data_IF_568407866156
#
_entry.id   IF_568407866156
#
_cell.length_a   1.000
_cell.length_b   1.000
_cell.length_c   1.000
_cell.angle_alpha   90.00
_cell.angle_beta   90.00
_cell.angle_gamma   90.00
#
_symmetry.space_group_name_H-M   'P 1'
#
loop_
_entity.id
_entity.type
_entity.pdbx_description
1 polymer ?
#
# COMPACT_ATOMS: atom_id res chain seq x y z
N UNK A 1 19.16 1.89 16.32
CA UNK A 1 18.64 0.51 16.34
C UNK A 1 18.03 0.02 17.55
N UNK A 2 18.55 0.07 18.84
CA UNK A 2 17.94 -0.54 19.58
C UNK A 2 16.72 -0.53 19.55
N UNK A 3 16.13 0.40 19.97
CA UNK A 3 14.98 1.54 19.79
C UNK A 3 13.95 1.26 18.83
N UNK A 4 14.41 0.78 17.76
CA UNK A 4 13.62 0.08 16.69
C UNK A 4 13.48 -1.59 16.59
N UNK A 5 14.17 -2.43 17.49
CA UNK A 5 13.90 -3.76 17.32
C UNK A 5 12.34 -3.90 17.61
N UNK A 6 12.18 -3.77 18.92
CA UNK A 6 10.56 -4.19 19.72
C UNK A 6 9.52 -3.49 18.54
N UNK A 7 9.39 -2.36 18.22
CA UNK A 7 8.39 -1.48 16.87
C UNK A 7 8.31 -2.60 16.29
N UNK A 8 10.11 -2.68 15.30
CA UNK A 8 9.90 -3.70 14.35
C UNK A 8 9.40 -4.94 14.41
N UNK A 9 9.17 -5.62 15.28
CA UNK A 9 8.37 -6.90 15.96
C UNK A 9 6.92 -7.24 15.71
N UNK A 10 6.62 -5.93 16.93
CA UNK A 10 5.19 -5.36 16.61
C UNK A 10 4.50 -4.94 15.51
N UNK A 11 5.45 -4.32 14.43
CA UNK A 11 4.77 -4.04 12.87
C UNK A 11 4.64 -5.85 12.31
N UNK A 12 5.51 -6.70 12.64
CA UNK A 12 5.71 -8.06 11.95
C UNK A 12 4.42 -8.56 12.26
N UNK A 13 4.12 -8.69 13.42
CA UNK A 13 2.79 -8.90 14.40
C UNK A 13 1.61 -8.22 13.69
N UNK A 14 1.76 -7.20 13.28
CA UNK A 14 0.64 -6.33 12.70
C UNK A 14 0.48 -6.81 11.32
N UNK A 15 1.44 -7.24 10.81
CA UNK A 15 1.71 -7.85 9.51
C UNK A 15 0.83 -8.93 9.46
N UNK A 16 1.05 -9.99 10.45
CA UNK A 16 0.37 -11.45 10.24
C UNK A 16 -1.22 -10.55 10.36
N UNK A 17 -1.79 -9.92 11.14
CA UNK A 17 -3.16 -9.50 11.35
C UNK A 17 -3.67 -8.94 10.07
N UNK A 18 -2.61 -8.21 9.20
CA UNK A 18 -3.12 -7.88 7.77
C UNK A 18 -3.36 -9.05 6.63
N UNK A 19 -2.39 -10.29 7.01
CA UNK A 19 -2.45 -11.03 6.40
C UNK A 19 -4.60 -11.60 6.45
N UNK A 20 -4.22 -12.37 7.52
CA UNK A 20 -5.04 -12.61 7.89
C UNK A 20 -6.85 -11.50 7.50
N UNK A 21 -6.80 -10.35 7.61
CA UNK A 21 -7.77 -9.69 7.18
C UNK A 21 -8.16 -9.84 5.49
N UNK A 22 -6.63 -9.67 4.62
CA UNK A 22 -6.76 -9.96 3.63
C UNK A 22 -7.85 -11.50 3.20
N UNK A 23 -7.29 -12.15 3.94
CA UNK A 23 -8.82 -13.61 3.68
C UNK A 23 -10.02 -13.23 3.43
N UNK A 24 -10.28 -12.31 3.91
CA UNK A 24 -12.03 -11.87 3.77
C UNK A 24 -11.78 -11.42 2.81
N UNK A 25 -11.41 -11.43 1.57
CA UNK A 25 -11.03 -11.05 0.15
C UNK A 25 -11.36 -11.58 -0.62
N UNK A 26 -10.12 -13.08 0.00
CA UNK A 26 -9.80 -14.06 -0.69
C UNK A 26 -10.44 -15.24 -1.22
N UNK A 27 -11.59 -15.85 -1.74
CA UNK A 27 -12.16 -16.38 -2.65
C UNK A 27 -11.79 -17.59 -3.04
N UNK A 28 -10.35 -17.67 -2.77
CA UNK A 28 -9.91 -19.14 -3.13
C UNK A 28 -10.06 -20.09 -2.63
N UNK A 29 -10.88 -21.03 -2.55
CA UNK A 29 -10.89 -22.64 -1.80
C UNK A 29 -9.96 -22.83 -1.30
N UNK A 30 -9.01 -22.95 -1.66
CA UNK A 30 -7.71 -23.38 -1.33
C UNK A 30 -6.58 -22.46 -1.12
N UNK A 31 -6.19 -21.89 -0.46
CA UNK A 31 -5.13 -20.85 -0.32
C UNK A 31 -3.60 -21.28 -0.29
N UNK A 32 -2.83 -21.19 -1.50
CA UNK A 32 -1.27 -21.45 -1.68
C UNK A 32 -0.57 -20.58 -1.67
N UNK A 33 0.94 -20.66 -1.15
CA UNK A 33 2.12 -19.66 -0.99
C UNK A 33 1.07 -17.97 -1.98
N UNK A 34 1.24 -18.33 -3.05
CA UNK A 34 0.86 -17.07 -4.00
C UNK A 34 -0.59 -16.37 -3.48
N UNK A 35 -1.15 -17.19 -3.16
CA UNK A 35 -2.77 -16.99 -2.41
C UNK A 35 -2.64 -16.17 -1.12
N UNK A 36 -1.53 -16.55 0.06
CA UNK A 36 -0.89 -16.18 0.95
C UNK A 36 -0.65 -14.67 0.63
N UNK A 37 0.61 -14.83 -0.32
CA UNK A 37 1.01 -13.22 -0.57
C UNK A 37 0.18 -12.18 -1.11
N UNK A 38 -1.08 -12.75 -2.49
CA UNK A 38 -2.09 -12.01 -2.63
C UNK A 38 -3.22 -11.47 -1.40
N UNK A 39 -3.37 -12.34 -0.63
CA UNK A 39 -4.03 -12.15 1.12
C UNK A 39 -2.95 -10.95 1.89
N UNK A 40 -1.83 -11.09 1.86
CA UNK A 40 -0.86 -9.96 2.15
C UNK A 40 -1.08 -8.43 1.99
N UNK A 41 -0.44 -8.96 0.07
CA UNK A 41 -1.27 -7.48 -0.31
C UNK A 41 -2.76 -6.56 -0.01
N UNK A 42 -3.69 -7.84 -0.30
CA UNK A 42 -5.14 -7.47 -0.43
C UNK A 42 -5.43 -6.65 1.18
N UNK A 43 -5.10 -7.23 2.11
CA UNK A 43 -5.54 -6.94 2.98
C UNK A 43 -4.38 -5.55 3.70
N UNK A 44 -3.39 -5.18 2.91
CA UNK A 44 -2.65 -4.12 2.98
C UNK A 44 -3.02 -3.05 2.58
N UNK A 45 -3.93 -2.92 1.80
CA UNK A 45 -5.04 -2.42 0.89
C UNK A 45 -6.35 -1.80 1.23
N UNK A 46 -6.60 -3.15 1.79
CA UNK A 46 -7.77 -2.97 2.84
C UNK A 46 -7.79 -1.89 4.31
N UNK A 47 -6.86 -1.90 4.72
CA UNK A 47 -6.25 -1.12 5.71
C UNK A 47 -6.10 -0.41 5.44
N UNK A 48 -5.75 0.25 4.26
CA UNK A 48 -5.21 1.55 3.30
C UNK A 48 -6.95 2.34 3.34
N UNK A 49 -7.79 1.30 2.19
CA UNK A 49 -8.76 1.77 1.84
C UNK A 49 -9.74 1.97 2.93
N UNK A 50 -9.73 1.30 4.32
CA UNK A 50 -10.26 1.89 5.11
C UNK A 50 -10.13 3.28 6.06
N UNK A 51 -9.00 3.52 5.99
CA UNK A 51 -7.66 4.12 6.42
C UNK A 51 -8.57 5.46 5.62
N UNK A 52 -8.38 5.86 4.05
CA UNK A 52 -8.92 6.89 3.48
C UNK A 52 -10.44 7.17 3.61
N UNK A 53 -11.21 6.10 3.62
CA UNK A 53 -12.67 6.57 3.95
C UNK A 53 -12.92 7.23 5.50
N UNK A 54 -12.27 6.50 6.20
CA UNK A 54 -12.33 7.14 7.91
C UNK A 54 -11.44 8.62 8.22
N UNK A 55 -10.49 8.79 7.92
CA UNK A 55 -9.52 9.79 7.89
C UNK A 55 -10.59 10.81 7.21
N UNK A 56 -10.39 11.07 5.63
CA UNK A 56 -11.20 12.02 5.35
C UNK A 56 -12.30 12.32 5.66
N UNK A 57 -13.28 11.31 6.03
CA UNK A 57 -14.26 11.79 6.37
C UNK A 57 -14.29 12.68 7.72
N UNK A 58 -13.41 12.05 9.10
CA UNK A 58 -13.31 12.55 10.09
C UNK A 58 -12.87 13.56 10.17
N UNK A 59 -11.87 13.90 9.17
CA UNK A 59 -11.11 15.09 8.82
C UNK A 59 -11.76 16.51 8.50
N UNK A 60 -12.44 16.13 7.60
CA UNK A 60 -13.41 17.10 6.93
C UNK A 60 -14.89 17.43 8.27
N UNK A 61 -14.85 16.43 9.14
CA UNK A 61 -16.11 16.49 10.19
C UNK A 61 -15.18 17.32 11.38
N UNK A 62 -13.77 17.70 11.44
CA UNK A 62 -13.01 18.08 12.18
C UNK A 62 -13.33 16.92 13.43
N UNK A 63 -13.04 15.89 13.34
CA UNK A 63 -12.84 14.87 14.54
C UNK A 63 -11.57 15.19 15.22
N UNK A 64 -11.19 14.20 16.57
CA UNK A 64 -9.93 14.55 16.93
C UNK A 64 -8.98 13.08 16.35
N UNK A 65 -7.67 13.27 16.21
CA UNK A 65 -6.95 12.28 15.65
C UNK A 65 -7.45 11.07 16.81
N UNK A 66 -7.70 11.09 18.33
CA UNK A 66 -8.08 10.06 19.09
C UNK A 66 -9.31 9.41 18.68
N UNK A 67 -10.26 10.05 18.03
CA UNK A 67 -11.45 9.26 17.60
C UNK A 67 -10.85 8.09 16.15
N UNK A 68 -10.34 8.85 15.10
CA UNK A 68 -10.02 8.11 13.89
C UNK A 68 -8.93 7.14 14.17
N UNK A 69 -7.99 7.27 15.44
CA UNK A 69 -7.26 6.26 16.37
C UNK A 69 -7.77 5.01 16.82
N UNK A 70 -8.97 5.36 17.59
CA UNK A 70 -9.86 3.99 18.42
C UNK A 70 -10.68 3.20 17.09
N UNK A 71 -11.21 4.35 16.24
CA UNK A 71 -11.88 3.82 15.39
C UNK A 71 -11.22 2.76 14.37
N UNK A 72 -10.48 3.31 13.81
CA UNK A 72 -9.70 2.55 12.73
C UNK A 72 -8.74 1.51 13.58
N UNK A 73 -8.46 1.42 14.56
CA UNK A 73 -8.15 0.22 15.58
C UNK A 73 -9.22 -0.77 15.67
N UNK A 74 -10.53 -0.51 15.82
CA UNK A 74 -11.63 -1.29 15.59
C UNK A 74 -11.98 -2.04 14.38
N UNK A 75 -11.84 -0.86 13.74
CA UNK A 75 -11.74 -1.81 12.18
C UNK A 75 -11.02 -2.77 12.36
N UNK A 76 -9.95 -2.96 12.42
CA UNK A 76 -8.82 -3.60 12.57
C UNK A 76 -9.05 -4.79 12.72
N UNK A 77 -10.02 -4.71 13.97
CA UNK A 77 -9.86 -5.85 15.06
C UNK A 77 -11.24 -6.62 14.41
N UNK A 78 -11.85 -5.36 13.72
CA UNK A 78 -13.50 -6.90 12.91
C UNK A 78 -12.67 -7.26 11.82
N UNK A 79 -12.05 -6.98 11.02
CA UNK A 79 -11.59 -7.53 9.79
C UNK A 79 -10.79 -8.66 10.41
N UNK A 80 -9.53 -8.50 10.93
CA UNK A 80 -8.80 -9.69 11.91
C UNK A 80 -9.69 -10.82 12.50
N UNK A 81 -11.17 -10.40 13.14
CA UNK A 81 -11.84 -11.14 13.74
C UNK A 81 -12.72 -11.87 12.75
N UNK A 82 -12.91 -11.48 11.41
CA UNK A 82 -13.75 -12.02 10.62
C UNK A 82 -12.88 -13.30 9.25
N UNK A 83 -11.52 -12.48 9.34
CA UNK A 83 -10.45 -13.51 8.84
C UNK A 83 -10.24 -14.35 9.36
N UNK A 84 -10.19 -14.94 10.48
CA UNK A 84 -9.80 -15.99 11.33
C UNK A 84 -10.54 -17.23 10.78
N UNK A 85 -11.88 -16.86 10.50
CA UNK A 85 -12.84 -18.00 10.18
C UNK A 85 -12.45 -18.92 8.92
N UNK A 86 -11.82 -18.06 8.21
CA UNK A 86 -10.72 -18.61 6.86
C UNK A 86 -9.43 -19.21 7.15
N UNK A 87 -8.88 -19.10 8.44
CA UNK A 87 -7.23 -20.02 8.49
C UNK A 87 -7.30 -20.99 7.91
N UNK A 88 -8.09 -21.86 8.24
CA UNK A 88 -8.07 -23.34 7.73
C UNK A 88 -8.16 -23.50 6.29
N UNK A 89 -8.34 -22.55 5.30
CA UNK A 89 -8.40 -22.72 3.96
C UNK A 89 -6.67 -22.93 3.35
N UNK A 90 -5.86 -22.05 4.53
CA UNK A 90 -4.26 -21.85 4.27
C UNK A 90 -4.14 -23.43 3.93
N UNK A 91 -3.07 -24.04 2.66
CA UNK A 91 -2.72 -25.21 3.02
C UNK A 91 -1.10 -24.68 2.38
N UNK A 92 -0.47 -24.85 3.15
CA UNK A 92 1.27 -24.75 3.05
C UNK A 92 1.75 -26.05 2.20
N UNK A 93 1.53 -25.89 0.94
CA UNK A 93 2.37 -26.76 -0.16
C UNK A 93 3.54 -26.61 -0.46
N UNK A 94 4.54 -26.75 0.12
CA UNK A 94 6.15 -26.82 -0.77
C UNK A 94 6.72 -27.67 -1.79
N UNK A 95 6.41 -27.09 -2.86
CA UNK A 95 6.63 -27.06 -4.12
C UNK A 95 7.92 -27.66 -4.36
N UNK A 96 8.60 -28.53 -4.70
CA UNK A 96 9.78 -28.84 -4.65
C UNK A 96 10.77 -28.33 -5.62
N UNK A 97 11.32 -27.23 -5.42
CA UNK A 97 11.88 -26.11 -6.68
C UNK A 97 13.03 -27.01 -7.54
N UNK A 98 13.35 -26.61 -8.75
CA UNK A 98 14.18 -26.95 -9.09
C UNK A 98 15.86 -26.68 -8.39
N UNK A 99 16.81 -26.63 -8.35
CA UNK A 99 17.97 -26.44 -7.93
C UNK A 99 18.33 -25.38 -8.38
N UNK A 100 17.89 -24.58 -9.63
CA UNK A 100 18.38 -23.14 -10.12
C UNK A 100 17.22 -22.36 -10.18
N UNK A 101 16.03 -22.71 -9.37
CA UNK A 101 14.99 -21.54 -8.87
C UNK A 101 15.54 -21.92 -7.35
N UNK A 102 15.85 -22.44 -6.67
CA UNK A 102 15.97 -22.80 -5.16
C UNK A 102 17.63 -21.24 -5.46
N UNK A 103 18.49 -21.66 -6.28
CA UNK A 103 19.61 -20.26 -6.30
C UNK A 103 18.85 -19.13 -6.66
N UNK A 104 17.51 -18.91 -7.59
CA UNK A 104 17.19 -17.26 -7.99
C UNK A 104 16.67 -17.10 -7.06
N UNK A 105 15.69 -18.44 -6.30
CA UNK A 105 15.08 -17.69 -4.78
C UNK A 105 15.93 -17.02 -3.32
N UNK A 106 17.01 -18.03 -2.92
CA UNK A 106 17.99 -17.21 -2.34
C UNK A 106 18.71 -16.00 -2.91
N UNK A 107 19.35 -16.16 -3.43
CA UNK A 107 19.93 -14.79 -4.45
C UNK A 107 18.57 -13.55 -4.54
N UNK A 108 17.43 -13.24 -4.80
CA UNK A 108 16.59 -12.74 -4.39
C UNK A 108 16.38 -12.35 -3.15
N UNK A 109 15.97 -13.36 -2.09
CA UNK A 109 15.81 -13.02 -1.14
C UNK A 109 17.05 -12.44 -0.09
N UNK A 110 18.33 -13.01 -0.59
CA UNK A 110 19.40 -12.01 -0.38
C UNK A 110 19.54 -10.79 -0.34
N UNK A 111 19.45 -10.33 -1.70
CA UNK A 111 19.00 -8.88 -2.40
C UNK A 111 18.28 -8.08 -1.56
N UNK A 112 17.01 -8.47 -1.71
CA UNK A 112 15.89 -7.94 -1.08
C UNK A 112 16.19 -7.36 0.71
N UNK A 113 16.72 -8.43 1.25
CA UNK A 113 16.86 -8.36 2.27
C UNK A 113 17.97 -7.52 2.49
N UNK A 114 18.85 -7.34 1.57
CA UNK A 114 20.28 -6.32 1.96
C UNK A 114 19.48 -5.10 1.51
N UNK A 115 18.92 -4.22 0.69
CA UNK A 115 18.05 -3.37 0.62
C UNK A 115 17.36 -2.89 1.54
N UNK A 116 16.19 -3.49 2.40
CA UNK A 116 15.67 -3.74 3.21
C UNK A 116 16.32 -3.42 4.54
N UNK A 117 17.84 -4.02 4.48
CA UNK A 117 18.83 -3.19 5.37
C UNK A 117 19.19 -2.22 5.75
N UNK A 118 19.49 -1.44 4.47
CA UNK A 118 19.72 -0.14 4.24
C UNK A 118 18.87 0.84 4.60
N UNK A 119 17.58 0.50 5.07
CA UNK A 119 16.37 1.47 6.15
C UNK A 119 16.68 1.42 7.35
N UNK A 120 17.20 0.31 7.92
CA UNK A 120 17.65 -0.21 9.41
C UNK A 120 19.26 0.15 9.77
N UNK A 121 20.05 0.80 8.63
CA UNK A 121 21.36 0.81 9.14
C UNK A 121 21.54 1.74 8.47
N UNK A 122 21.12 2.89 7.72
CA UNK A 122 21.33 3.72 7.10
C UNK A 122 20.24 4.86 7.68
N UNK A 123 20.69 6.28 7.10
CA UNK A 123 19.21 7.41 7.25
C UNK A 123 19.01 8.44 5.77
N UNK A 124 18.12 8.17 5.79
CA UNK A 124 17.99 9.07 4.87
C UNK A 124 17.44 10.58 5.35
N UNK A 125 17.74 11.31 4.87
CA UNK A 125 17.29 13.01 4.89
C UNK A 125 16.37 13.26 3.79
N UNK A 126 15.37 13.96 4.01
CA UNK A 126 13.99 14.46 2.63
C UNK A 126 13.69 15.86 3.22
N UNK A 127 13.36 17.16 2.27
CA UNK A 127 12.44 18.03 2.85
C UNK A 127 11.33 17.57 2.94
N UNK A 128 10.48 16.23 2.40
CA UNK A 128 9.13 16.17 2.41
C UNK A 128 9.16 15.48 3.91
N UNK A 129 10.10 15.24 4.60
CA UNK A 129 9.95 15.12 6.19
C UNK A 129 9.05 16.47 7.23
N UNK A 130 9.73 17.87 6.62
CA UNK A 130 8.97 18.84 7.39
C UNK A 130 7.58 18.83 7.40
N UNK A 131 7.31 18.46 6.40
CA UNK A 131 5.73 17.91 5.84
C UNK A 131 4.87 16.91 6.41
N UNK A 132 5.28 16.04 5.93
CA UNK A 132 4.50 14.35 6.29
C UNK A 132 4.57 14.23 7.64
N UNK A 133 6.18 14.46 8.17
CA UNK A 133 5.86 13.75 9.58
C UNK A 133 5.90 14.97 10.87
N UNK A 134 5.59 15.87 10.22
CA UNK A 134 5.20 16.92 11.16
C UNK A 134 3.41 16.90 11.64
N UNK A 135 2.82 16.71 10.19
CA UNK A 135 1.32 16.19 9.93
C UNK A 135 0.98 15.73 11.19
N UNK A 136 2.03 14.19 11.12
CA UNK A 136 1.77 13.47 11.91
C UNK A 136 2.14 13.36 13.21
N UNK A 137 3.03 14.03 13.55
CA UNK A 137 3.39 14.32 15.11
C UNK A 137 2.56 15.71 15.50
N UNK A 138 1.75 16.32 14.77
CA UNK A 138 0.81 17.38 15.33
C UNK A 138 -1.00 16.56 15.42
N UNK A 139 -0.69 15.92 14.75
CA UNK A 139 -2.24 14.95 15.33
C UNK A 139 -2.12 14.38 16.41
N UNK A 140 -0.76 13.71 16.76
CA UNK A 140 -0.46 12.81 17.83
C UNK A 140 -0.59 14.07 19.16
N UNK A 141 0.21 14.99 19.16
CA UNK A 141 0.33 16.18 20.47
C UNK A 141 -0.97 16.91 20.44
N UNK A 142 -1.58 17.52 19.85
CA UNK A 142 -2.84 18.24 19.62
C UNK A 142 -4.24 17.73 19.59
N UNK A 143 -4.31 16.53 19.18
CA UNK A 143 -5.27 15.97 18.64
C UNK A 143 -5.90 16.56 17.26
N UNK A 144 -5.78 17.95 16.53
CA UNK A 144 -6.21 18.27 15.81
C UNK A 144 -5.75 17.86 14.39
N UNK A 145 -5.90 17.54 13.15
CA UNK A 145 -5.60 17.03 12.05
C UNK A 145 -5.72 18.32 11.04
N UNK A 146 -4.62 18.10 10.42
CA UNK A 146 -4.91 18.84 9.04
C UNK A 146 -5.14 20.48 8.92
N UNK A 147 -4.97 20.78 10.25
CA UNK A 147 -5.20 22.60 10.85
C UNK A 147 -4.20 23.23 10.96
N UNK A 148 -3.09 23.23 11.31
CA UNK A 148 -2.01 23.40 11.19
C UNK A 148 -0.47 23.73 9.90
N UNK A 149 -0.17 24.74 10.02
CA UNK A 149 1.10 25.40 8.87
C UNK A 149 1.80 24.23 9.66
N UNK A 150 2.37 23.77 8.25
CA UNK A 150 3.58 22.65 8.61
C UNK A 150 4.89 23.64 8.34
N UNK A 151 4.54 24.57 7.78
CA UNK A 151 6.22 25.51 7.88
C UNK A 151 6.32 26.13 9.10
N UNK A 152 4.71 27.11 9.83
CA UNK A 152 5.01 27.84 11.07
C UNK A 152 4.45 27.17 12.36
N UNK A 153 3.79 25.93 12.24
CA UNK A 153 2.95 25.33 13.62
C UNK A 153 2.29 26.21 14.19
N UNK A 154 1.59 27.34 13.17
CA UNK A 154 0.51 28.07 13.37
C UNK A 154 -0.53 27.41 12.99
N UNK A 155 -1.70 27.56 14.37
CA UNK A 155 -3.36 26.94 13.73
C UNK A 155 -3.89 27.74 12.73
N UNK A 156 -4.16 27.19 11.85
CA UNK A 156 -5.39 27.55 10.51
C UNK A 156 -6.72 27.73 10.88
N UNK A 157 -7.48 28.87 11.01
CA UNK A 157 -8.86 28.65 10.83
C UNK A 157 -9.21 27.73 9.37
N UNK A 158 -8.62 27.07 8.89
CA UNK A 158 -8.76 26.67 7.76
C UNK A 158 -7.96 25.27 7.61
N UNK A 159 -8.27 24.51 6.66
CA UNK A 159 -7.34 23.25 6.72
C UNK A 159 -5.91 24.02 5.81
N UNK A 160 -5.15 23.31 6.83
CA UNK A 160 -3.48 23.87 5.79
C UNK A 160 -3.41 23.96 4.60
N UNK A 161 -3.45 21.85 4.12
CA UNK A 161 -3.02 21.97 2.28
C UNK A 161 -4.27 21.23 1.98
N UNK A 162 -5.49 21.05 0.96
CA UNK A 162 -6.43 20.88 0.71
C UNK A 162 -5.93 19.26 0.18
N UNK A 163 -4.50 19.08 -0.46
CA UNK A 163 -4.62 18.27 -1.06
C UNK A 163 -4.21 16.53 -0.06
N UNK A 164 -3.91 17.13 1.22
CA UNK A 164 -3.28 16.38 2.38
C UNK A 164 -4.84 15.72 2.92
N UNK A 165 -5.61 17.23 3.11
CA UNK A 165 -6.93 16.70 3.64
C UNK A 165 -7.80 15.29 2.54
N UNK A 166 -7.52 14.96 1.65
CA UNK A 166 -7.80 14.61 0.78
C UNK A 166 -7.07 13.15 0.14
N UNK A 167 -6.02 12.97 0.79
CA UNK A 167 -4.77 11.61 0.98
C UNK A 167 -3.87 12.27 2.06
N UNK A 168 -4.96 11.79 3.54
CA UNK A 168 -4.28 11.65 4.61
C UNK A 168 -3.19 10.43 5.21
N UNK A 169 -2.34 10.59 4.35
CA UNK A 169 -1.34 9.65 4.28
C UNK A 169 -0.22 9.77 5.67
N UNK A 170 -0.01 10.80 6.50
CA UNK A 170 0.59 11.24 7.31
C UNK A 170 0.10 10.75 8.69
N UNK A 171 -1.49 10.54 8.64
CA UNK A 171 -2.44 9.74 9.62
C UNK A 171 -1.87 8.55 9.73
N UNK A 172 -1.80 7.48 9.11
CA UNK A 172 -0.83 6.09 8.82
C UNK A 172 0.32 6.10 9.52
N UNK A 173 1.17 7.20 9.20
CA UNK A 173 2.47 7.17 10.07
C UNK A 173 2.26 7.35 11.74
N UNK A 174 1.11 8.58 11.59
CA UNK A 174 0.46 8.64 13.06
C UNK A 174 -0.21 7.57 13.89
N UNK A 175 -0.69 6.58 13.32
CA UNK A 175 -1.59 5.49 13.84
C UNK A 175 -0.49 4.80 14.11
N UNK A 176 0.26 4.42 13.65
CA UNK A 176 1.81 2.88 13.47
C UNK A 176 2.53 3.96 14.63
N UNK A 177 2.56 4.56 14.95
CA UNK A 177 3.81 5.69 16.17
C UNK A 177 3.03 5.01 17.50
N UNK A 178 1.33 5.11 17.24
CA UNK A 178 0.86 5.18 18.68
C UNK A 178 0.70 3.31 18.61
N UNK A 179 0.69 2.51 17.79
CA UNK A 179 0.31 1.41 17.74
C UNK A 179 1.54 0.66 17.95
N UNK A 180 2.75 1.09 17.45
CA UNK A 180 4.29 0.41 17.68
C UNK A 180 4.72 0.96 19.24
N UNK A 181 4.27 2.21 19.70
CA UNK A 181 4.88 2.93 21.11
C UNK A 181 5.99 3.25 20.67
N UNK A 182 6.49 4.06 19.32
CA UNK A 182 7.61 4.47 19.12
C UNK A 182 7.76 5.77 18.28
N UNK A 183 8.28 6.62 18.11
CA UNK A 183 8.64 7.75 16.92
C UNK A 183 7.63 7.75 15.75
N UNK A 184 7.22 8.98 15.11
CA UNK A 184 6.45 8.55 13.88
C UNK A 184 7.77 8.63 12.66
N UNK A 185 9.36 9.30 13.27
CA UNK A 185 10.41 9.30 12.66
C UNK A 185 10.97 7.59 12.23
N UNK A 186 11.14 6.91 13.32
CA UNK A 186 11.71 5.72 12.89
C UNK A 186 10.46 4.60 12.47
N UNK A 187 9.02 4.91 12.60
CA UNK A 187 8.48 4.34 11.91
C UNK A 187 8.06 4.66 10.24
N UNK A 188 8.25 6.11 9.87
CA UNK A 188 8.60 6.29 8.26
C UNK A 188 10.12 6.05 8.20
N UNK A 189 10.69 5.97 8.38
CA UNK A 189 12.32 6.04 7.68
C UNK A 189 12.69 4.85 7.96
N UNK A 190 12.69 3.63 9.20
CA UNK A 190 13.10 2.22 9.53
C UNK A 190 12.14 1.62 8.93
N UNK A 191 11.11 1.31 10.04
CA UNK A 191 10.21 -0.23 9.79
C UNK A 191 9.09 -0.26 8.84
N UNK A 192 8.45 1.09 8.44
CA UNK A 192 7.85 0.58 7.13
C UNK A 192 8.30 0.45 5.69
N UNK A 193 9.22 1.23 5.61
CA UNK A 193 9.99 1.21 4.38
C UNK A 193 10.57 -0.55 4.13
N UNK A 194 10.88 -0.95 5.24
CA UNK A 194 11.58 -2.37 5.55
C UNK A 194 10.36 -3.43 4.99
N UNK A 195 9.21 -3.51 5.55
CA UNK A 195 7.89 -4.43 4.94
C UNK A 195 7.90 -3.78 3.78
N UNK A 196 7.35 -2.31 3.57
CA UNK A 196 6.81 -1.72 2.10
C UNK A 196 7.53 -2.45 0.82
N UNK A 197 9.13 -2.68 0.87
CA UNK A 197 10.02 -3.27 -0.19
C UNK A 197 9.51 -4.64 -0.32
N UNK A 198 9.60 -5.46 0.62
CA UNK A 198 9.08 -6.63 0.30
C UNK A 198 7.72 -6.98 -0.16
N UNK A 199 7.24 -6.31 0.24
CA UNK A 199 5.75 -6.18 -0.34
C UNK A 199 5.90 -5.77 -1.78
N UNK A 200 6.58 -4.73 -2.26
CA UNK A 200 6.73 -4.41 -3.87
C UNK A 200 7.51 -5.90 -4.32
N UNK A 201 8.50 -6.16 -3.88
CA UNK A 201 8.46 -7.68 -4.59
C UNK A 201 8.00 -8.57 -4.83
N UNK A 202 7.01 -9.05 -3.68
CA UNK A 202 5.49 -9.65 -3.55
C UNK A 202 4.89 -9.37 -4.85
N UNK A 203 4.84 -7.86 -5.04
CA UNK A 203 3.99 -8.09 -6.32
C UNK A 203 4.48 -8.18 -7.42
N UNK A 204 5.95 -7.91 -7.77
CA UNK A 204 6.23 -8.33 -8.44
C UNK A 204 6.25 -9.99 -8.98
N UNK A 205 6.99 -10.60 -8.02
CA UNK A 205 6.76 -12.06 -7.73
C UNK A 205 5.03 -12.45 -8.66
N UNK A 206 4.10 -11.81 -7.91
CA UNK A 206 2.58 -12.22 -8.23
C UNK A 206 2.42 -11.81 -10.11
N UNK A 207 2.86 -10.77 -10.42
CA UNK A 207 3.26 -10.28 -11.76
C UNK A 207 4.00 -11.32 -12.64
N UNK A 208 5.06 -11.67 -12.27
CA UNK A 208 5.51 -12.83 -13.27
C UNK A 208 4.75 -14.23 -12.91
N UNK A 209 4.04 -14.51 -11.63
CA UNK A 209 3.14 -15.56 -11.98
C UNK A 209 2.29 -15.59 -12.28
N UNK A 210 1.55 -14.40 -13.26
CA UNK A 210 0.49 -14.32 -14.46
C UNK A 210 1.14 -14.56 -15.45
N UNK A 211 2.30 -13.40 -15.57
CA UNK A 211 3.10 -13.70 -17.20
C UNK A 211 4.01 -14.98 -17.42
N UNK A 212 4.56 -15.78 -16.28
CA UNK A 212 5.91 -17.09 -16.64
C UNK A 212 4.95 -18.12 -16.15
N UNK A 213 4.90 -18.79 -16.69
CA UNK A 213 4.80 -20.27 -16.29
C UNK A 213 5.75 -20.94 -15.75
N UNK A 214 6.93 -21.53 -16.06
CA UNK A 214 8.11 -21.57 -15.14
C UNK A 214 8.64 -20.98 -14.17
N UNK A 215 8.64 -21.18 -12.60
CA UNK A 215 9.17 -21.11 -11.63
C UNK A 215 10.85 -20.21 -11.29
N UNK A 216 11.53 -21.23 -12.23
CA UNK A 216 12.55 -20.39 -12.33
C UNK A 216 12.59 -18.99 -13.25
N UNK A 217 11.78 -18.40 -14.41
CA UNK A 217 11.82 -17.74 -14.98
C UNK A 217 11.13 -16.28 -14.17
N UNK A 218 10.20 -17.07 -13.30
CA UNK A 218 9.49 -15.55 -12.32
C UNK A 218 9.88 -15.24 -11.25
N UNK A 219 11.42 -16.00 -10.48
CA UNK A 219 12.41 -15.80 -9.57
C UNK A 219 13.53 -15.05 -10.17
N UNK A 220 13.74 -15.71 -11.33
CA UNK A 220 14.64 -14.87 -12.78
C UNK A 220 14.18 -13.49 -12.65
N UNK A 221 12.86 -13.03 -12.97
CA UNK A 221 12.16 -11.84 -13.27
C UNK A 221 12.55 -10.93 -12.11
N UNK A 222 12.03 -11.57 -10.94
CA UNK A 222 12.20 -11.26 -9.74
C UNK A 222 13.49 -10.12 -9.46
N UNK A 223 14.43 -11.52 -9.23
CA UNK A 223 16.01 -11.63 -8.95
C UNK A 223 16.84 -9.43 -10.25
N UNK A 224 16.04 -9.81 -11.22
CA UNK A 224 16.35 -9.02 -12.14
C UNK A 224 15.65 -7.33 -11.81
N UNK A 225 14.66 -7.10 -11.36
CA UNK A 225 13.79 -6.47 -11.01
C UNK A 225 14.70 -6.05 -10.10
N UNK A 226 14.92 -6.83 -8.70
CA UNK A 226 15.73 -6.23 -7.85
C UNK A 226 16.84 -5.75 -8.17
N UNK A 227 17.91 -5.94 -9.08
CA UNK A 227 19.47 -5.75 -9.32
C UNK A 227 18.93 -4.17 -10.16
N UNK A 228 18.19 -4.18 -11.29
CA UNK A 228 17.97 -2.63 -12.00
C UNK A 228 17.32 -1.94 -10.31
N UNK A 229 16.41 -2.21 -9.87
CA UNK A 229 16.41 -0.96 -8.64
C UNK A 229 17.62 -0.71 -7.92
N UNK A 230 18.34 -1.62 -7.53
CA UNK A 230 19.39 -1.34 -6.56
C UNK A 230 20.36 -0.74 -7.26
N UNK A 231 20.71 -0.70 -8.89
CA UNK A 231 22.03 -0.25 -9.18
C UNK A 231 21.34 1.22 -10.10
N UNK A 232 19.98 1.43 -9.89
CA UNK A 232 19.70 2.08 -10.90
C UNK A 232 19.66 3.84 -10.15
N UNK A 233 20.69 4.31 -10.23
CA UNK A 233 20.67 6.03 -9.11
C UNK A 233 20.74 7.06 -9.64
N UNK A 234 20.21 6.75 -11.10
CA UNK A 234 21.07 8.13 -11.96
C UNK A 234 20.03 9.45 -11.94
N UNK A 235 19.08 9.21 -10.77
CA UNK A 235 18.41 10.51 -10.60
C UNK A 235 17.02 10.10 -9.46
N UNK A 236 16.82 11.26 -9.00
CA UNK A 236 15.83 10.97 -7.38
C UNK A 236 14.81 11.30 -8.25
N UNK A 237 14.14 11.08 -9.31
CA UNK A 237 13.08 10.35 -9.82
C UNK A 237 12.56 9.23 -10.48
N UNK A 238 13.50 8.35 -10.17
CA UNK A 238 14.00 6.78 -10.69
C UNK A 238 13.26 6.07 -9.73
N UNK A 239 12.54 4.87 -10.62
CA UNK A 239 11.98 4.02 -9.72
C UNK A 239 12.57 2.92 -8.82
N UNK A 240 13.94 3.13 -9.11
CA UNK A 240 15.26 2.60 -7.79
C UNK A 240 15.14 3.63 -6.32
N UNK A 241 15.09 4.74 -6.57
CA UNK A 241 14.84 5.86 -5.59
C UNK A 241 13.81 6.10 -5.08
N UNK A 242 12.97 6.00 -5.64
CA UNK A 242 11.40 5.68 -5.25
C UNK A 242 10.79 4.58 -4.14
N UNK A 243 11.71 3.37 -4.34
CA UNK A 243 11.36 2.15 -3.71
C UNK A 243 12.93 1.86 -2.51
N UNK A 244 14.21 2.67 -2.73
CA UNK A 244 15.05 2.17 -1.82
C UNK A 244 15.15 3.37 -1.22
N UNK A 245 14.65 4.32 -1.04
CA UNK A 245 14.69 5.54 -0.51
C UNK A 245 13.69 6.03 0.35
N UNK A 246 12.73 6.41 -1.06
CA UNK A 246 11.95 7.36 -0.59
C UNK A 246 10.02 6.48 -0.36
N UNK A 247 10.19 4.77 -0.13
CA UNK A 247 9.37 4.36 -0.05
C UNK A 247 7.70 4.82 0.88
N UNK A 248 8.42 5.57 1.91
CA UNK A 248 7.38 5.61 2.59
C UNK A 248 6.73 7.54 2.38
N UNK A 249 7.01 7.98 1.59
CA UNK A 249 6.70 8.73 0.98
C UNK A 249 5.33 8.45 0.15
N UNK A 250 3.93 9.32 0.03
CA UNK A 250 2.73 8.25 -0.29
C UNK A 250 3.37 8.40 -1.94
N UNK A 251 3.79 9.78 -2.90
CA UNK A 251 4.43 9.60 -4.11
C UNK A 251 5.07 8.24 -4.60
N UNK A 252 5.74 7.98 -3.85
CA UNK A 252 6.70 7.03 -4.04
C UNK A 252 5.83 5.63 -4.31
N UNK A 253 5.37 5.30 -2.78
CA UNK A 253 4.41 4.46 -2.35
C UNK A 253 3.17 3.95 -3.69
N UNK A 254 2.79 5.15 -4.40
CA UNK A 254 1.99 4.82 -5.61
C UNK A 254 3.04 4.79 -6.88
N UNK A 255 3.80 5.14 -7.35
CA UNK A 255 4.27 4.61 -8.23
C UNK A 255 5.09 3.08 -7.87
N UNK A 256 5.73 2.72 -6.71
CA UNK A 256 6.07 1.45 -6.43
C UNK A 256 5.27 0.26 -6.20
N UNK A 257 4.10 0.58 -5.38
CA UNK A 257 2.78 -0.15 -5.19
C UNK A 257 1.63 -0.26 -6.07
N UNK A 258 1.08 1.03 -5.86
CA UNK A 258 -0.10 1.24 -6.58
C UNK A 258 -0.45 0.34 -8.07
N UNK A 259 0.55 1.44 -8.87
CA UNK A 259 1.07 1.06 -10.01
C UNK A 259 0.83 -0.12 -10.32
N UNK A 260 1.95 -0.70 -10.13
CA UNK A 260 2.08 -2.56 -10.34
C UNK A 260 1.14 -3.13 -9.96
N UNK A 261 0.67 -2.62 -8.95
CA UNK A 261 -0.84 -3.46 -8.31
C UNK A 261 -2.15 -3.89 -9.07
N UNK A 262 -2.18 -2.50 -9.73
CA UNK A 262 -3.15 -2.10 -10.70
C UNK A 262 -3.17 -3.12 -11.87
N UNK A 263 -1.89 -2.88 -12.45
CA UNK A 263 -1.50 -3.82 -13.68
C UNK A 263 -1.41 -5.91 -13.67
N UNK A 264 -0.63 -5.81 -12.63
CA UNK A 264 -1.02 -7.12 -11.80
C UNK A 264 -2.77 -7.59 -11.62
N UNK A 265 -3.58 -6.53 -11.63
CA UNK A 265 -4.95 -6.79 -11.56
C UNK A 265 -5.36 -6.95 -13.03
N UNK A 266 -5.26 -5.70 -13.74
CA UNK A 266 -5.27 -6.01 -15.38
C UNK A 266 -5.09 -7.11 -16.31
N UNK A 267 -4.18 -7.24 -15.27
CA UNK A 267 -3.63 -8.84 -16.32
C UNK A 267 -4.67 -10.20 -15.67
N UNK A 268 -4.93 -9.97 -14.76
CA UNK A 268 -5.63 -11.26 -13.83
C UNK A 268 -7.38 -11.49 -14.53
N UNK A 269 -7.72 -10.19 -14.34
CA UNK A 269 -8.96 -9.85 -14.92
C UNK A 269 -9.36 -10.58 -16.85
N UNK A 270 -7.78 -9.94 -17.01
CA UNK A 270 -8.21 -10.28 -18.48
C UNK A 270 -7.58 -11.64 -18.65
N UNK A 271 -6.69 -12.63 -18.44
CA UNK A 271 -6.22 -13.84 -18.33
C UNK A 271 -7.30 -14.89 -17.65
N UNK A 272 -8.22 -14.52 -16.78
CA UNK A 272 -8.88 -15.39 -15.88
C UNK A 272 -10.43 -15.47 -16.08
N UNK A 273 -10.78 -13.91 -16.75
CA UNK A 273 -11.98 -13.65 -17.01
C UNK A 273 -13.17 -13.28 -15.21
N UNK A 274 -12.10 -12.94 -13.95
CA UNK A 274 -12.23 -12.83 -13.02
C UNK A 274 -13.06 -12.16 -12.17
N UNK A 275 -14.00 -11.82 -12.42
CA UNK A 275 -14.90 -10.69 -11.92
C UNK A 275 -14.62 -9.86 -10.27
N UNK A 276 -14.47 -10.50 -9.66
CA UNK A 276 -13.91 -10.41 -8.22
C UNK A 276 -12.79 -9.46 -8.21
N UNK A 277 -11.94 -9.62 -9.32
CA UNK A 277 -10.64 -8.84 -9.69
C UNK A 277 -10.81 -6.99 -9.65
N UNK A 278 -12.35 -6.77 -10.34
CA UNK A 278 -12.56 -5.34 -10.55
C UNK A 278 -12.62 -4.99 -9.04
N UNK A 279 -12.75 -5.82 -7.78
CA UNK A 279 -12.97 -5.04 -6.63
C UNK A 279 -11.92 -5.13 -5.74
N UNK A 280 -10.80 -5.73 -6.53
CA UNK A 280 -9.61 -5.41 -5.76
C UNK A 280 -9.36 -4.09 -6.78
N UNK A 281 -9.46 -4.07 -7.76
CA UNK A 281 -9.11 -2.62 -8.68
C UNK A 281 -9.73 -1.27 -7.71
N UNK A 282 -10.66 -1.62 -7.23
CA UNK A 282 -11.21 -0.22 -6.43
C UNK A 282 -10.85 -0.45 -4.92
N UNK A 283 -10.33 -1.55 -4.81
CA UNK A 283 -9.57 -1.19 -2.93
C UNK A 283 -8.18 -0.48 -3.73
N UNK A 284 -7.42 -0.96 -4.25
CA UNK A 284 -6.37 -0.65 -5.28
C UNK A 284 -6.70 0.68 -5.33
N UNK A 285 -7.32 1.31 -6.41
CA UNK A 285 -7.87 2.81 -5.90
C UNK A 285 -7.86 3.45 -4.95
N UNK A 286 -8.60 3.19 -4.04
CA UNK A 286 -8.80 3.75 -2.45
C UNK A 286 -7.71 4.05 -1.81
N UNK A 287 -6.76 2.88 -1.96
CA UNK A 287 -5.22 2.45 -1.48
C UNK A 287 -4.49 3.47 -2.26
N UNK A 288 -4.83 4.25 -3.47
CA UNK A 288 -3.53 5.24 -3.55
C UNK A 288 -4.24 6.12 -4.07
N UNK A 289 -5.45 6.87 -3.34
CA UNK A 289 -6.16 8.10 -2.71
C UNK A 289 -5.94 7.88 -1.57
N UNK A 290 -5.61 7.56 -0.75
CA UNK A 290 -4.46 7.82 0.58
C UNK A 290 -3.10 7.86 0.88
N UNK A 291 -2.62 7.94 -0.20
CA UNK A 291 -0.91 7.57 -0.23
C UNK A 291 -1.02 9.11 -0.83
N UNK A 292 -1.43 10.04 -1.70
CA UNK A 292 -1.30 11.30 -2.36
C UNK A 292 -2.29 12.02 -3.40
N UNK A 293 -2.28 12.95 -3.78
CA UNK A 293 -2.80 13.86 -4.60
C UNK A 293 -2.68 12.99 -6.17
N UNK A 294 -1.67 12.66 -6.20
CA UNK A 294 -1.19 12.02 -7.34
C UNK A 294 -1.80 10.57 -7.62
N UNK A 295 -1.99 10.15 -6.80
CA UNK A 295 -2.51 8.41 -6.32
C UNK A 295 -3.96 8.57 -6.91
N UNK A 296 -4.74 9.66 -6.57
CA UNK A 296 -6.27 9.99 -6.84
C UNK A 296 -5.93 10.24 -8.42
N UNK A 297 -5.16 11.29 -9.11
CA UNK A 297 -5.56 11.06 -10.75
C UNK A 297 -5.06 10.00 -11.34
N UNK A 298 -3.59 9.13 -10.48
CA UNK A 298 -3.38 7.97 -11.62
C UNK A 298 -3.89 7.00 -11.53
N UNK A 299 -4.90 6.51 -10.19
CA UNK A 299 -5.68 5.74 -10.01
C UNK A 299 -6.90 5.54 -10.91
N UNK A 300 -7.37 7.20 -10.94
CA UNK A 300 -9.01 7.55 -11.99
C UNK A 300 -8.15 6.96 -13.27
N UNK A 301 -6.76 7.65 -13.36
CA UNK A 301 -6.49 7.53 -15.19
C UNK A 301 -6.42 6.29 -15.57
N UNK A 302 -5.42 4.93 -14.79
CA UNK A 302 -5.26 3.91 -15.00
C UNK A 302 -6.62 2.96 -15.18
N UNK A 303 -7.60 3.28 -14.53
CA UNK A 303 -8.73 2.04 -13.92
C UNK A 303 -9.35 2.73 -15.21
N UNK A 304 -9.93 4.47 -15.60
CA UNK A 304 -10.75 4.54 -16.51
C UNK A 304 -10.31 3.80 -18.05
N UNK A 305 -9.14 4.03 -17.91
CA UNK A 305 -8.14 3.62 -19.45
C UNK A 305 -8.48 2.27 -19.53
N UNK A 306 -8.27 1.63 -18.71
CA UNK A 306 -8.43 -0.03 -18.70
C UNK A 306 -9.41 -0.50 -18.72
N UNK A 307 -10.51 0.32 -18.06
CA UNK A 307 -12.00 -0.27 -17.78
C UNK A 307 -12.74 0.06 -19.70
N UNK A 308 -12.18 1.19 -20.10
CA UNK A 308 -12.68 1.74 -21.31
C UNK A 308 -12.48 0.87 -22.51
N UNK A 309 -10.90 0.49 -22.26
CA UNK A 309 -10.15 -0.92 -23.17
C UNK A 309 -10.66 -1.91 -22.78
N UNK A 310 -10.78 -2.52 -21.32
CA UNK A 310 -11.47 -4.05 -21.60
C UNK A 310 -13.14 -3.90 -21.80
N UNK A 311 -13.90 -3.07 -22.35
CA UNK A 311 -15.41 -2.92 -22.24
C UNK A 311 -15.28 -3.46 -24.21
N UNK A 312 -14.94 -2.24 -24.70
CA UNK A 312 -14.33 -2.09 -25.94
C UNK A 312 -13.66 -3.22 -26.42
N UNK A 313 -12.55 -3.67 -26.18
CA UNK A 313 -11.50 -4.74 -26.79
C UNK A 313 -12.30 -6.18 -26.39
N UNK A 314 -13.31 -6.12 -25.14
CA UNK A 314 -13.96 -7.65 -25.11
C UNK A 314 -15.46 -7.85 -25.32
N UNK A 315 -15.92 -6.66 -25.29
CA UNK A 315 -17.49 -6.73 -25.73
C UNK A 315 -18.37 -7.20 -24.63
N UNK A 316 -17.69 -7.08 -23.78
CA UNK A 316 -18.48 -7.84 -22.27
C UNK A 316 -19.45 -6.72 -21.45
N UNK A 317 -20.53 -6.49 -22.03
CA UNK A 317 -20.98 -5.24 -21.45
C UNK A 317 -21.46 -5.54 -19.66
N UNK A 318 -21.67 -6.97 -19.83
CA UNK A 318 -21.75 -7.16 -18.03
C UNK A 318 -20.77 -6.51 -17.31
N UNK A 319 -19.26 -6.18 -17.69
CA UNK A 319 -18.32 -5.36 -16.51
C UNK A 319 -18.66 -4.48 -16.50
N UNK A 320 -19.84 -3.70 -17.45
CA UNK A 320 -20.08 -1.92 -17.09
C UNK A 320 -20.01 -2.05 -15.39
N UNK A 321 -20.80 -2.68 -14.81
CA UNK A 321 -21.24 -1.93 -13.69
C UNK A 321 -19.99 -2.31 -12.60
N UNK A 322 -19.18 -3.27 -12.97
CA UNK A 322 -17.92 -3.52 -11.93
C UNK A 322 -16.99 -2.35 -12.33
N UNK A 323 -16.53 -2.00 -13.43
CA UNK A 323 -15.86 -0.58 -13.77
C UNK A 323 -15.94 0.42 -12.84
N UNK A 324 -17.34 0.33 -13.13
CA UNK A 324 -18.27 2.00 -12.79
C UNK A 324 -17.81 1.77 -11.00
N UNK A 325 -17.90 0.64 -10.42
CA UNK A 325 -17.95 0.56 -9.12
C UNK A 325 -16.08 0.59 -8.67
N UNK A 326 -15.18 0.40 -9.53
CA UNK A 326 -13.98 0.89 -9.70
C UNK A 326 -13.55 2.30 -9.45
N UNK A 327 -13.85 2.59 -10.37
CA UNK A 327 -13.78 4.17 -10.45
C UNK A 327 -13.98 4.78 -9.99
N UNK A 328 -15.59 5.00 -9.31
CA UNK A 328 -16.02 5.68 -8.40
C UNK A 328 -15.37 6.09 -7.16
N UNK A 329 -14.55 5.70 -5.85
CA UNK A 329 -14.17 5.94 -5.27
C UNK A 329 -12.76 6.88 -5.49
N UNK A 330 -11.63 6.51 -6.82
CA UNK A 330 -10.80 8.28 -7.14
C UNK A 330 -11.21 8.93 -8.01
N UNK A 331 -12.56 9.26 -8.08
CA UNK A 331 -13.46 9.95 -8.98
C UNK A 331 -14.22 10.59 -7.64
N UNK A 332 -14.62 10.36 -6.32
CA UNK A 332 -15.32 10.87 -5.64
C UNK A 332 -14.20 11.97 -4.97
N UNK A 333 -12.93 10.90 -4.39
CA UNK A 333 -12.23 12.09 -3.99
C UNK A 333 -11.26 13.07 -4.45
N UNK A 334 -11.14 12.84 -6.15
CA UNK A 334 -11.12 13.82 -7.15
C UNK A 334 -11.96 14.48 -7.19
N UNK A 335 -13.07 14.96 -6.80
CA UNK A 335 -14.46 15.59 -6.82
C UNK A 335 -14.68 16.56 -5.57
N UNK A 336 -14.10 15.97 -4.21
CA UNK A 336 -14.06 16.18 -2.87
C UNK A 336 -12.80 17.59 -3.06
N UNK A 337 -11.83 17.02 -3.55
CA UNK A 337 -10.53 18.13 -3.50
C UNK A 337 -11.03 19.33 -4.74
N UNK A 338 -11.58 19.20 -5.60
CA UNK A 338 -12.03 20.17 -6.12
C UNK A 338 -13.45 21.00 -5.69
N UNK A 339 -13.54 20.13 -4.74
CA UNK A 339 -15.32 20.84 -3.85
C UNK A 339 -14.36 22.13 -2.69
N UNK A 340 -13.22 21.49 -2.45
CA UNK A 340 -12.47 22.13 -1.31
C UNK A 340 -12.05 23.34 -1.11
N UNK A 341 -11.08 23.10 -3.18
CA UNK A 341 -10.61 24.30 -3.72
C UNK A 341 -11.45 25.17 -4.33
N UNK A 342 -12.84 25.38 -4.56
CA UNK A 342 -13.55 26.11 -4.98
C UNK A 342 -14.18 26.74 -3.63
#
# INVERSE_FOLDING_TARGET
>A
MREAVLPFLGYAILQLIVIVAGLNIIGEKEIRWTGLLKSWITGQMLLFAALQVLAVSMILLRWEFSVLFWTFCGVVIVLFGLGIRKIKRIKLTIHKLSPIALVFLVASILLILSQAGIYFFGMHLDEDDARWLAEANDAIETGDMMTRSYHTGELLGKFAEMRDVVSPWPMLFAILSRVLFTRVSIVAHTIYPTVEIILVYGIYYLIASELLQKSEARLTFVLFAALIQYFYGGSVYTQGTFSLIRIWQGKASVAAVIIPLLFYFFISVNKKNRTRDWIYIALVGLAGCLMSGMGISITLILIGVYGVYNILAYQNWKRIPFFIVSVIPSLAFALTYYCLKG
#
